data_IF_770893959640
#
_entry.id   IF_770893959640
#
_cell.length_a   1.000
_cell.length_b   1.000
_cell.length_c   1.000
_cell.angle_alpha   90.00
_cell.angle_beta   90.00
_cell.angle_gamma   90.00
#
_symmetry.space_group_name_H-M   'P 1'
#
loop_
_entity.id
_entity.type
_entity.pdbx_description
1 polymer ?
#
# COMPACT_ATOMS: atom_id res chain seq x y z
N UNK A 1 12.22 6.84 36.95
CA UNK A 1 12.60 6.68 35.04
C UNK A 1 12.15 5.07 35.12
N UNK A 2 10.93 5.10 34.33
CA UNK A 2 10.43 3.61 34.37
C UNK A 2 11.07 3.56 32.58
N UNK A 3 11.75 2.32 32.89
CA UNK A 3 12.26 2.06 30.78
C UNK A 3 10.67 1.34 30.62
N UNK A 4 10.28 2.11 29.59
CA UNK A 4 9.21 1.92 28.59
C UNK A 4 10.35 0.20 27.85
N UNK A 5 9.48 -0.94 28.07
CA UNK A 5 9.52 -2.17 27.33
C UNK A 5 9.18 -1.80 26.02
N UNK A 6 9.83 -1.05 25.24
CA UNK A 6 9.19 -1.05 23.70
C UNK A 6 9.19 -2.46 23.47
N UNK A 7 8.07 -2.95 23.32
CA UNK A 7 7.34 -4.50 22.67
C UNK A 7 8.51 -4.69 21.84
N UNK A 8 9.21 -5.45 21.62
CA UNK A 8 10.12 -5.66 20.33
C UNK A 8 9.46 -6.48 19.12
N UNK A 9 9.27 -5.38 17.69
CA UNK A 9 8.63 -6.15 16.79
C UNK A 9 8.96 -7.54 16.31
N UNK A 10 7.16 -7.77 16.24
CA UNK A 10 6.59 -9.54 16.13
C UNK A 10 7.52 -9.89 14.61
N UNK A 11 8.70 -10.71 14.69
CA UNK A 11 9.64 -11.07 13.50
C UNK A 11 8.59 -11.79 12.34
N UNK A 12 7.66 -12.37 12.89
CA UNK A 12 6.47 -13.19 11.95
C UNK A 12 5.82 -11.89 11.04
N UNK A 13 5.69 -11.16 11.95
CA UNK A 13 4.70 -9.91 11.21
C UNK A 13 5.34 -9.24 10.37
N UNK A 14 6.77 -8.43 10.21
CA UNK A 14 7.88 -8.13 9.74
C UNK A 14 8.34 -8.95 8.59
N UNK A 15 7.99 -10.03 8.77
CA UNK A 15 8.63 -10.93 7.28
C UNK A 15 7.32 -11.05 6.53
N UNK A 16 5.70 -11.10 6.91
CA UNK A 16 4.76 -11.59 5.92
C UNK A 16 4.46 -9.73 5.41
N UNK A 17 5.03 -8.80 6.20
CA UNK A 17 4.75 -7.56 5.67
C UNK A 17 5.63 -7.46 4.17
N UNK A 18 7.19 -8.28 4.95
CA UNK A 18 8.18 -8.21 3.64
C UNK A 18 7.73 -8.76 2.67
N UNK A 19 7.14 -9.84 2.74
CA UNK A 19 6.31 -11.19 1.72
C UNK A 19 5.93 -10.33 0.76
N UNK A 20 4.65 -9.61 1.39
CA UNK A 20 3.55 -9.08 1.08
C UNK A 20 3.84 -7.61 0.21
N UNK A 21 5.26 -7.03 0.45
CA UNK A 21 5.36 -6.14 -0.24
C UNK A 21 5.89 -6.88 -2.26
N UNK A 22 6.97 -7.67 -1.59
CA UNK A 22 7.14 -8.13 -2.75
C UNK A 22 6.30 -8.77 -3.81
N UNK A 23 5.06 -9.35 -2.86
CA UNK A 23 3.47 -10.00 -3.53
C UNK A 23 2.88 -8.90 -4.25
N UNK A 24 3.01 -8.00 -3.77
CA UNK A 24 2.02 -6.49 -4.36
C UNK A 24 2.66 -6.02 -5.44
N UNK A 25 4.06 -5.77 -5.09
CA UNK A 25 5.07 -5.30 -5.67
C UNK A 25 4.88 -5.91 -6.99
N UNK A 26 4.88 -7.14 -7.14
CA UNK A 26 4.73 -8.08 -8.51
C UNK A 26 3.20 -7.97 -8.80
N UNK A 27 2.25 -7.97 -8.03
CA UNK A 27 0.56 -7.89 -8.64
C UNK A 27 0.67 -6.27 -9.33
N UNK A 28 0.94 -5.77 -8.92
CA UNK A 28 1.21 -4.13 -9.49
C UNK A 28 1.50 -4.02 -10.77
N UNK A 29 2.80 -4.51 -10.97
CA UNK A 29 3.18 -4.59 -12.38
C UNK A 29 2.51 -5.24 -13.48
N UNK A 30 2.00 -6.09 -12.89
CA UNK A 30 0.48 -6.58 -14.14
C UNK A 30 -0.25 -5.76 -14.11
N UNK A 31 -0.76 -5.22 -12.94
CA UNK A 31 -2.37 -3.98 -13.02
C UNK A 31 -1.59 -2.65 -13.96
N UNK A 32 0.15 -2.63 -13.66
CA UNK A 32 0.47 -1.45 -14.62
C UNK A 32 0.13 -1.77 -16.01
N UNK A 33 0.66 -2.77 -16.39
CA UNK A 33 0.79 -3.53 -17.84
C UNK A 33 -0.76 -3.59 -18.25
N UNK A 34 -1.96 -4.50 -17.18
CA UNK A 34 -3.09 -4.36 -18.43
C UNK A 34 -4.21 -2.99 -18.18
N UNK A 35 -3.44 -1.60 -17.10
CA UNK A 35 -4.62 -0.56 -17.07
C UNK A 35 -3.62 -0.22 -18.67
N UNK A 36 -2.19 -0.22 -19.24
CA UNK A 36 -1.28 0.54 -20.11
C UNK A 36 -2.57 -0.27 -21.83
N UNK A 37 -2.59 -1.88 -21.12
CA UNK A 37 -2.85 -2.11 -21.96
C UNK A 37 -4.59 -1.69 -22.62
N UNK A 38 -5.22 -1.50 -21.21
CA UNK A 38 -6.71 -1.10 -21.89
C UNK A 38 -6.91 0.23 -22.42
N UNK A 39 -6.04 1.09 -22.40
CA UNK A 39 -5.89 2.34 -23.66
C UNK A 39 -6.02 1.95 -24.60
N UNK A 40 -4.95 0.80 -25.07
CA UNK A 40 -5.33 0.17 -26.77
C UNK A 40 -5.95 -1.04 -26.91
N UNK A 41 -6.63 -1.76 -26.28
CA UNK A 41 -7.16 -2.92 -26.28
C UNK A 41 -8.85 -2.59 -25.70
N UNK A 42 -9.02 -1.91 -25.04
CA UNK A 42 -10.51 -1.45 -24.38
C UNK A 42 -10.57 -2.57 -23.02
N UNK A 43 -11.68 -3.38 -22.90
CA UNK A 43 -12.58 -3.18 -21.62
C UNK A 43 -12.20 -4.56 -21.05
N UNK A 44 -11.42 -5.65 -21.98
CA UNK A 44 -11.15 -7.12 -21.27
C UNK A 44 -9.72 -6.76 -20.14
N UNK A 45 -9.47 -5.86 -20.95
CA UNK A 45 -7.40 -5.49 -20.08
C UNK A 45 -8.08 -4.47 -18.99
N UNK A 46 -9.23 -4.17 -18.75
CA UNK A 46 -9.75 -3.25 -17.84
C UNK A 46 -9.69 -3.77 -16.45
N UNK A 47 -10.84 -4.99 -16.81
CA UNK A 47 -11.07 -6.10 -15.50
C UNK A 47 -10.25 -6.70 -15.10
N UNK A 48 -9.32 -7.14 -15.84
CA UNK A 48 -7.67 -7.84 -15.42
C UNK A 48 -7.16 -6.56 -14.62
N UNK A 49 -6.79 -5.07 -14.71
CA UNK A 49 -6.40 -4.26 -14.25
C UNK A 49 -6.96 -4.09 -13.00
N UNK A 50 -8.62 -4.28 -12.41
CA UNK A 50 -9.07 -4.12 -11.61
C UNK A 50 -8.94 -5.45 -10.48
N UNK A 51 -8.95 -6.34 -11.05
CA UNK A 51 -8.01 -7.71 -10.22
C UNK A 51 -6.93 -7.66 -10.11
N UNK A 52 -6.00 -7.56 -10.36
CA UNK A 52 -4.72 -7.11 -10.17
C UNK A 52 -4.59 -6.23 -8.95
N UNK A 53 -5.50 -5.00 -9.32
CA UNK A 53 -5.65 -4.11 -8.17
C UNK A 53 -6.25 -4.47 -6.51
N UNK A 54 -7.22 -5.72 -6.74
CA UNK A 54 -7.51 -6.55 -5.42
C UNK A 54 -6.83 -6.87 -5.30
N UNK A 55 -6.01 -8.07 -6.01
CA UNK A 55 -4.97 -8.88 -5.49
C UNK A 55 -3.00 -8.04 -4.66
N UNK A 56 -2.82 -6.89 -5.75
CA UNK A 56 -2.07 -5.88 -4.91
C UNK A 56 -2.16 -5.66 -3.33
N UNK A 57 -3.73 -4.62 -3.58
CA UNK A 57 -4.19 -3.97 -1.85
C UNK A 57 -4.30 -4.99 -1.19
N UNK A 58 -4.84 -6.30 -1.60
CA UNK A 58 -5.19 -7.40 -0.68
C UNK A 58 -3.88 -7.76 -0.14
N UNK A 59 -2.79 -7.89 -0.77
CA UNK A 59 -1.13 -8.05 -0.57
C UNK A 59 -0.62 -6.89 0.87
N UNK A 60 -1.23 -6.04 0.52
CA UNK A 60 -0.55 -4.49 0.91
C UNK A 60 -1.02 -4.79 1.79
N UNK A 61 -1.77 -5.29 2.57
CA UNK A 61 -2.70 -5.18 4.36
C UNK A 61 -1.71 -5.20 5.44
N UNK A 62 -0.84 -6.54 5.20
CA UNK A 62 0.49 -6.64 6.48
C UNK A 62 1.41 -5.61 6.52
N UNK A 63 1.60 -4.94 5.44
CA UNK A 63 2.79 -3.49 5.11
C UNK A 63 2.27 -2.72 6.66
N UNK A 64 0.63 -1.86 6.47
CA UNK A 64 1.41 -0.96 7.62
C UNK A 64 1.10 -1.46 9.21
N UNK A 65 0.87 -2.63 8.93
CA UNK A 65 1.34 -3.14 10.45
C UNK A 65 2.71 -3.22 10.87
N UNK A 66 3.53 -3.94 9.81
CA UNK A 66 4.80 -4.01 9.75
C UNK A 66 5.86 -2.88 9.75
N UNK A 67 5.20 -1.57 9.12
CA UNK A 67 5.69 -0.31 9.34
C UNK A 67 5.24 -0.16 10.39
N UNK A 68 4.37 0.15 11.34
CA UNK A 68 3.66 0.57 12.46
C UNK A 68 4.41 0.09 13.43
N UNK A 69 5.06 -1.27 13.73
CA UNK A 69 6.14 -1.74 14.36
C UNK A 69 7.35 -1.24 14.79
N UNK A 70 8.06 -0.85 13.31
CA UNK A 70 8.95 -0.51 12.89
C UNK A 70 9.56 0.99 13.27
N UNK A 71 8.27 1.38 12.66
CA UNK A 71 7.94 3.30 13.05
C UNK A 71 7.72 3.86 14.27
N UNK A 72 6.90 2.76 14.83
CA UNK A 72 6.28 3.45 16.52
C UNK A 72 7.36 3.81 17.71
N UNK A 73 8.12 3.12 17.53
CA UNK A 73 9.33 3.72 18.73
C UNK A 73 9.86 5.17 18.88
N UNK A 74 9.79 5.77 17.07
CA UNK A 74 10.63 7.22 16.38
C UNK A 74 9.35 7.76 16.63
N UNK A 75 8.22 7.42 15.93
CA UNK A 75 6.97 8.25 15.98
C UNK A 75 6.11 8.08 15.82
N UNK A 76 5.53 7.95 16.95
CA UNK A 76 4.11 6.73 17.49
C UNK A 76 2.98 7.66 17.24
N UNK A 77 2.17 9.02 16.99
CA UNK A 77 1.18 9.49 16.74
C UNK A 77 1.35 9.08 15.24
N UNK A 78 2.47 9.36 14.26
CA UNK A 78 2.45 9.30 12.81
C UNK A 78 2.06 8.12 12.18
N UNK A 79 2.66 6.64 13.17
CA UNK A 79 2.57 5.99 13.05
C UNK A 79 1.72 5.02 13.16
N UNK A 80 0.63 5.58 14.24
CA UNK A 80 -0.51 5.06 14.24
C UNK A 80 -1.44 5.75 13.72
N UNK A 81 -1.52 6.88 12.90
CA UNK A 81 -2.22 7.47 11.98
C UNK A 81 -2.37 6.73 10.86
N UNK A 82 -0.85 6.44 10.15
CA UNK A 82 -0.61 5.97 8.76
C UNK A 82 -1.55 4.36 9.05
N UNK A 83 -1.08 3.66 10.48
CA UNK A 83 -2.40 2.46 10.23
C UNK A 83 -3.26 2.64 10.20
N UNK A 84 -4.04 3.65 11.02
CA UNK A 84 -5.81 3.82 11.05
C UNK A 84 -6.03 4.47 9.69
N UNK A 85 -5.09 5.53 8.96
CA UNK A 85 -5.71 5.94 7.41
C UNK A 85 -5.26 5.00 6.33
N UNK A 86 -4.30 3.71 6.67
CA UNK A 86 -3.65 3.07 5.59
C UNK A 86 -4.72 2.04 5.08
N UNK A 87 -4.98 1.02 6.62
CA UNK A 87 -5.84 -0.15 6.31
C UNK A 87 -7.50 0.42 6.11
N UNK A 88 -8.34 1.22 6.33
CA UNK A 88 -9.63 1.82 5.61
C UNK A 88 -9.20 1.34 3.95
N UNK A 89 -8.66 2.60 4.16
CA UNK A 89 -8.31 3.24 2.90
C UNK A 89 -7.52 1.74 1.45
N UNK A 90 -7.11 0.93 1.94
CA UNK A 90 -6.72 -0.40 1.47
C UNK A 90 -7.91 -1.49 1.47
N UNK A 91 -8.96 -1.37 2.38
CA UNK A 91 -9.96 -2.64 2.39
C UNK A 91 -11.02 -1.90 1.48
N UNK A 92 -11.40 -0.26 1.54
CA UNK A 92 -12.24 0.55 0.63
C UNK A 92 -12.15 -0.15 -0.67
N UNK A 93 -10.63 0.33 -0.99
CA UNK A 93 -10.28 -0.04 -2.48
C UNK A 93 -10.32 -1.60 -2.92
N UNK A 94 -10.05 -2.63 -2.14
CA UNK A 94 -10.32 -4.67 -2.21
C UNK A 94 -11.76 -3.96 -2.09
N UNK A 95 -12.52 -3.73 -1.41
CA UNK A 95 -14.31 -3.87 -1.91
C UNK A 95 -14.74 -3.14 -2.72
N UNK A 96 -14.13 -1.67 -2.89
CA UNK A 96 -14.64 -1.21 -4.53
C UNK A 96 -14.61 -1.96 -5.71
N UNK A 97 -13.10 -2.45 -5.80
CA UNK A 97 -12.75 -3.42 -6.72
C UNK A 97 -13.33 -4.30 -6.77
N UNK A 98 -13.99 -5.17 -5.45
CA UNK A 98 -14.68 -6.40 -5.53
C UNK A 98 -15.82 -6.28 -6.60
N UNK A 99 -16.56 -5.45 -5.71
CA UNK A 99 -18.23 -4.41 -6.30
C UNK A 99 -18.21 -4.62 -7.61
N UNK A 100 -17.06 -3.51 -8.26
CA UNK A 100 -17.01 -3.55 -9.55
C UNK A 100 -16.75 -4.60 -11.02
N UNK A 101 -15.88 -5.29 -10.10
CA UNK A 101 -15.50 -7.18 -11.18
C UNK A 101 -16.15 -8.02 -11.23
N UNK A 102 -17.23 -7.78 -9.85
CA UNK A 102 -18.33 -8.79 -9.77
C UNK A 102 -20.17 -8.00 -10.22
N UNK A 103 -19.43 -6.85 -11.46
CA UNK A 103 -20.58 -6.18 -11.59
C UNK A 103 -22.32 -5.60 -10.46
N UNK A 104 -21.58 -5.59 -9.11
CA UNK A 104 -22.62 -5.26 -8.14
C UNK A 104 -22.89 -3.94 -8.21
N UNK A 105 -21.27 -3.42 -8.64
CA UNK A 105 -21.87 -1.89 -8.52
C UNK A 105 -20.94 -1.11 -10.06
N UNK A 106 -22.07 -0.22 -10.82
CA UNK A 106 -21.23 -0.13 -12.17
C UNK A 106 -20.25 0.86 -12.15
N UNK A 107 -19.59 0.98 -13.32
CA UNK A 107 -18.12 1.78 -12.80
C UNK A 107 -18.56 3.02 -13.07
N UNK A 108 -19.45 3.52 -13.45
CA UNK A 108 -19.85 5.01 -13.66
C UNK A 108 -19.93 5.63 -11.66
N UNK A 109 -20.50 4.73 -11.24
CA UNK A 109 -21.08 4.98 -9.55
C UNK A 109 -19.77 4.80 -8.64
N UNK A 110 -18.71 4.30 -9.34
CA UNK A 110 -17.80 3.67 -8.56
C UNK A 110 -16.42 4.63 -8.61
N UNK A 111 -16.26 5.58 -9.77
CA UNK A 111 -15.48 6.43 -9.79
C UNK A 111 -15.20 7.26 -8.57
N UNK A 112 -16.28 8.17 -7.75
CA UNK A 112 -15.72 8.50 -7.01
C UNK A 112 -15.64 8.13 -5.58
N UNK A 113 -16.15 6.70 -5.51
CA UNK A 113 -15.64 5.92 -4.27
C UNK A 113 -14.28 5.95 -4.10
N UNK A 114 -13.85 5.14 -5.47
CA UNK A 114 -12.45 4.24 -5.77
C UNK A 114 -11.33 5.65 -5.74
N UNK A 115 -11.60 7.01 -6.22
CA UNK A 115 -10.58 7.90 -5.85
C UNK A 115 -10.45 8.34 -4.66
N UNK A 116 -12.07 8.45 -3.92
CA UNK A 116 -11.65 8.81 -2.39
C UNK A 116 -10.67 7.56 -1.58
N UNK A 117 -10.81 6.44 -2.37
CA UNK A 117 -10.38 5.64 -1.25
C UNK A 117 -8.62 5.64 -1.16
N UNK A 118 -8.42 5.97 -3.04
CA UNK A 118 -7.79 5.62 -3.90
C UNK A 118 -6.26 7.20 -2.93
N UNK A 119 -7.06 8.48 -2.47
CA UNK A 119 -6.82 9.44 -1.97
C UNK A 119 -6.64 9.11 -0.72
N UNK A 120 -7.32 8.30 0.73
CA UNK A 120 -7.09 8.17 1.57
C UNK A 120 -5.14 7.05 1.33
N UNK A 121 -5.20 6.16 0.51
CA UNK A 121 -4.16 5.50 0.60
C UNK A 121 -3.21 6.34 -0.13
N UNK A 122 -2.72 7.46 -0.71
CA UNK A 122 -1.69 8.09 -0.94
C UNK A 122 -1.29 9.42 -0.12
N UNK A 123 -2.30 9.65 1.03
CA UNK A 123 -1.94 10.21 2.42
C UNK A 123 -1.50 9.24 3.57
N UNK A 124 -1.50 8.27 3.24
CA UNK A 124 -0.93 7.30 3.70
C UNK A 124 0.74 6.62 3.53
N UNK A 125 1.01 7.07 1.91
CA UNK A 125 1.97 6.98 1.53
C UNK A 125 2.93 8.06 1.77
N UNK A 126 2.50 9.37 2.13
CA UNK A 126 2.60 10.32 2.54
C UNK A 126 3.00 10.46 3.93
N UNK A 127 2.56 9.93 4.55
CA UNK A 127 2.71 9.91 6.48
C UNK A 127 3.65 8.94 6.04
N UNK A 128 4.13 8.00 5.75
CA UNK A 128 4.92 7.24 5.83
C UNK A 128 6.25 7.68 4.97
N UNK A 129 6.25 8.35 3.83
CA UNK A 129 7.38 8.92 3.96
C UNK A 129 7.97 10.11 4.09
N UNK A 130 7.12 10.71 5.25
CA UNK A 130 7.66 11.71 5.91
C UNK A 130 8.64 10.53 7.42
N UNK A 131 7.62 9.73 7.84
CA UNK A 131 8.62 8.95 9.00
C UNK A 131 9.41 8.44 8.92
N UNK A 132 9.47 8.19 7.15
CA UNK A 132 10.92 7.74 6.74
C UNK A 132 11.68 8.51 6.76
N UNK A 133 11.77 9.36 6.31
CA UNK A 133 12.85 10.41 6.16
C UNK A 133 13.62 11.01 7.50
N UNK A 134 12.85 10.66 8.67
CA UNK A 134 13.16 10.83 9.84
C UNK A 134 13.97 10.28 10.78
N UNK A 135 13.47 8.72 10.01
CA UNK A 135 14.26 7.31 10.95
C UNK A 135 15.22 6.52 10.17
N UNK A 136 15.44 7.50 9.31
CA UNK A 136 16.40 6.64 8.27
C UNK A 136 15.91 4.92 7.72
N UNK A 137 14.46 4.24 8.43
CA UNK A 137 14.28 2.94 8.66
C UNK A 137 13.11 2.48 7.22
N UNK A 138 12.78 3.50 6.07
CA UNK A 138 12.64 3.83 4.92
C UNK A 138 13.34 4.43 3.54
N UNK A 139 12.75 3.65 2.37
CA UNK A 139 13.57 4.57 1.30
C UNK A 139 13.39 5.92 1.91
N UNK A 140 14.89 6.40 1.04
CA UNK A 140 15.06 7.98 1.70
C UNK A 140 14.25 8.53 -0.01
N UNK A 141 13.77 10.12 0.38
CA UNK A 141 13.12 10.34 -0.52
C UNK A 141 11.00 10.32 -0.56
N UNK A 142 10.81 11.32 -0.68
CA UNK A 142 9.03 11.98 -0.70
C UNK A 142 8.32 11.23 -2.24
N UNK A 143 9.72 11.53 -2.81
CA UNK A 143 9.11 11.52 -4.45
C UNK A 143 8.67 9.61 -5.06
N UNK A 144 9.66 8.95 -4.10
CA UNK A 144 9.05 7.45 -4.45
C UNK A 144 7.88 7.04 -3.33
N UNK A 145 7.28 7.91 -2.78
CA UNK A 145 6.41 7.77 -1.42
C UNK A 145 4.85 8.04 -2.68
N UNK A 146 4.95 8.97 -2.96
CA UNK A 146 3.93 10.42 -3.47
C UNK A 146 3.82 9.12 -5.18
N UNK A 147 5.11 8.98 -6.12
CA UNK A 147 4.63 8.32 -7.34
C UNK A 147 4.15 6.92 -6.52
N UNK A 148 4.45 6.39 -5.46
CA UNK A 148 3.87 5.26 -5.20
C UNK A 148 2.38 5.30 -5.19
N UNK A 149 1.66 6.47 -4.41
CA UNK A 149 0.40 6.77 -4.66
C UNK A 149 -0.49 7.09 -5.82
N UNK A 150 0.20 7.18 -6.86
CA UNK A 150 0.31 7.50 -8.11
C UNK A 150 0.28 6.31 -9.07
N UNK A 151 0.52 5.51 -8.15
CA UNK A 151 0.35 3.79 -8.80
C UNK A 151 1.63 3.53 -9.37
N UNK A 152 2.15 4.71 -10.26
CA UNK A 152 3.26 4.09 -11.37
C UNK A 152 4.85 3.67 -10.72
N UNK A 153 4.86 4.59 -9.47
CA UNK A 153 6.01 4.05 -8.53
C UNK A 153 6.17 3.19 -7.63
N UNK A 154 4.73 2.07 -7.60
CA UNK A 154 4.63 1.41 -6.90
C UNK A 154 5.50 0.27 -6.42
N UNK A 155 5.60 -0.05 -7.31
CA UNK A 155 6.30 -1.86 -7.84
C UNK A 155 7.73 -1.36 -6.75
N UNK A 156 8.47 -0.50 -7.23
CA UNK A 156 9.67 0.51 -7.07
C UNK A 156 9.81 0.57 -5.40
N UNK A 157 8.61 1.47 -4.75
CA UNK A 157 8.11 1.47 -3.05
C UNK A 157 8.03 -0.07 -3.06
N UNK A 158 7.54 -0.96 -3.26
CA UNK A 158 7.38 -2.13 -2.57
C UNK A 158 8.40 -2.81 -2.04
N UNK A 159 9.07 -3.03 -3.83
CA UNK A 159 10.29 -3.62 -3.44
C UNK A 159 11.46 -3.17 -2.92
N UNK A 160 11.59 -2.10 -2.34
CA UNK A 160 12.17 -0.96 -1.84
C UNK A 160 12.37 -1.52 -0.25
N UNK A 161 10.91 -1.17 0.14
CA UNK A 161 10.01 -1.70 1.28
C UNK A 161 10.51 -2.89 1.95
N UNK A 162 9.90 -3.77 0.87
CA UNK A 162 9.80 -5.50 1.32
C UNK A 162 11.48 -5.61 1.62
N UNK A 163 12.94 -4.93 0.73
CA UNK A 163 14.50 -5.58 1.13
C UNK A 163 14.25 -4.61 2.79
N UNK A 164 14.16 -3.21 2.97
CA UNK A 164 13.87 -3.05 4.31
C UNK A 164 13.19 -3.72 5.88
N UNK A 165 12.52 -4.13 5.11
CA UNK A 165 11.61 -5.10 6.10
C UNK A 165 12.53 -6.40 6.39
N UNK A 166 13.00 -7.10 5.39
CA UNK A 166 14.09 -8.36 5.37
C UNK A 166 15.53 -8.01 6.39
N UNK A 167 15.08 -6.58 6.46
CA UNK A 167 16.55 -6.48 7.40
C UNK A 167 16.32 -6.62 8.84
N UNK A 168 15.41 -6.48 9.59
CA UNK A 168 14.87 -6.27 10.44
C UNK A 168 14.20 -7.97 11.20
#
# INVERSE_FOLDING_TARGET
MSFNHAARPSAGLIRAAAWSAYGSGIASIFGIAFLLAFFVLGAPTGRLNDIAVIVQYSMMLPIPFGLFQILRPYHPNLSLAALLIGIPGMLAVVILQILLVTDILPFANQIVPVVLAFLLVLVWFIVNGFSGRTSEKLPAGMLLHVLAGLYIGYPFWAFSVGRRLRSY
#
